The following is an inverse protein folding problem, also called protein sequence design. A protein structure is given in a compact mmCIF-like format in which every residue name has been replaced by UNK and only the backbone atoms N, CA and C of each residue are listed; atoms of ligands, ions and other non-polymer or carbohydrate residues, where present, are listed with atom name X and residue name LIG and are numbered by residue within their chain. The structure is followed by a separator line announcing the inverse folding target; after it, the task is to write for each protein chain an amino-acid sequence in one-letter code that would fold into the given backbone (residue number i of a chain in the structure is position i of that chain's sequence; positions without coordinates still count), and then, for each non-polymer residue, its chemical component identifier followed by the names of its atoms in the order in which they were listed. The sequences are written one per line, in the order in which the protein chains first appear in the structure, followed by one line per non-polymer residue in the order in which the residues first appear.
data_IF_414444225584
#
_entry.id   IF_414444225584
#
_cell.length_a   1.000
_cell.length_b   1.000
_cell.length_c   1.000
_cell.angle_alpha   90.00
_cell.angle_beta   90.00
_cell.angle_gamma   90.00
#
_symmetry.space_group_name_H-M   'P 1'
#
loop_
_entity.id
_entity.type
_entity.pdbx_description
1 polymer ?
#
# COMPACT_ATOMS: atom_id res chain seq x y z
N UNK A 1 -6.55 2.66 15.12
CA UNK A 1 -5.47 3.87 14.75
C UNK A 1 -3.96 3.74 14.29
N UNK A 2 -3.78 3.09 15.61
CA UNK A 2 -2.33 2.81 15.56
C UNK A 2 -1.66 2.13 14.28
N UNK A 3 -2.38 0.91 13.50
CA UNK A 3 -1.69 0.25 12.58
C UNK A 3 -2.13 1.08 11.10
N UNK A 4 -3.00 2.29 11.20
CA UNK A 4 -3.00 3.14 10.07
C UNK A 4 -1.55 3.79 9.88
N UNK A 5 -1.42 4.35 11.27
CA UNK A 5 -0.34 5.02 11.33
C UNK A 5 0.76 4.38 11.17
N UNK A 6 1.16 2.74 11.67
CA UNK A 6 2.61 2.20 11.44
C UNK A 6 2.34 1.53 9.65
N UNK A 7 1.32 1.28 9.15
CA UNK A 7 1.30 1.39 7.45
C UNK A 7 1.55 2.17 7.17
N UNK A 8 1.15 3.68 6.93
CA UNK A 8 1.19 4.89 6.72
C UNK A 8 3.08 5.45 7.01
N UNK A 9 3.43 5.01 7.69
CA UNK A 9 5.12 5.05 7.91
C UNK A 9 5.84 4.35 7.21
N UNK A 10 5.65 2.67 7.24
CA UNK A 10 5.89 1.51 6.05
C UNK A 10 6.25 2.36 4.62
N UNK A 11 4.99 2.69 4.37
CA UNK A 11 4.68 3.25 2.84
C UNK A 11 5.91 4.30 2.95
N UNK A 12 5.43 5.16 3.65
CA UNK A 12 6.82 6.39 3.49
C UNK A 12 8.68 5.71 3.58
N UNK A 13 8.71 4.75 4.34
CA UNK A 13 9.96 4.26 4.11
C UNK A 13 10.11 3.66 2.88
N UNK A 14 9.04 2.71 2.75
CA UNK A 14 9.01 2.70 1.34
C UNK A 14 9.78 3.54 -0.33
N UNK A 15 8.36 4.87 0.02
CA UNK A 15 8.85 5.41 -1.12
C UNK A 15 9.97 6.62 -1.12
N UNK A 16 10.48 6.45 -0.03
CA UNK A 16 11.87 7.14 0.27
C UNK A 16 12.78 6.00 -0.07
N UNK A 17 13.30 4.82 0.35
CA UNK A 17 13.85 3.69 -0.10
C UNK A 17 13.67 3.68 -1.86
N UNK A 18 12.58 3.57 -2.43
CA UNK A 18 12.45 3.99 -3.60
C UNK A 18 13.55 4.69 -4.20
N UNK A 19 12.93 6.13 -4.09
CA UNK A 19 13.37 7.26 -4.73
C UNK A 19 15.49 7.26 -4.25
N UNK A 20 15.54 6.98 -3.15
CA UNK A 20 17.14 6.73 -2.93
C UNK A 20 17.79 5.53 -3.77
N UNK A 21 17.18 4.69 -4.19
CA UNK A 21 17.38 3.39 -5.19
C UNK A 21 17.21 4.04 -6.41
N UNK A 22 16.62 4.53 -7.24
CA UNK A 22 16.12 5.65 -8.47
C UNK A 22 15.32 4.35 -8.83
N UNK A 23 14.51 3.75 -8.36
CA UNK A 23 13.10 3.21 -8.70
C UNK A 23 11.93 3.92 -9.09
N UNK A 24 11.96 5.05 -8.48
CA UNK A 24 10.77 6.02 -8.38
C UNK A 24 11.34 7.01 -7.92
N UNK A 25 10.55 8.24 -8.64
CA UNK A 25 11.00 9.90 -8.06
C UNK A 25 10.37 10.63 -6.95
N UNK A 26 10.41 11.16 -6.22
CA UNK A 26 9.89 12.46 -5.59
C UNK A 26 8.41 12.74 -5.94
N UNK A 27 8.00 13.00 -7.48
CA UNK A 27 6.35 13.00 -7.54
C UNK A 27 5.68 11.83 -6.85
N UNK A 28 5.98 10.65 -6.61
CA UNK A 28 5.35 9.84 -6.39
C UNK A 28 4.99 10.00 -5.01
N UNK A 29 5.12 11.10 -4.04
CA UNK A 29 4.99 11.66 -2.36
C UNK A 29 3.48 11.64 -2.95
N UNK A 30 2.97 12.93 -3.88
CA UNK A 30 1.30 12.28 -4.07
C UNK A 30 0.92 11.49 -3.46
N UNK A 31 1.17 9.92 -4.04
CA UNK A 31 0.23 8.96 -3.67
C UNK A 31 0.14 8.39 -2.06
N UNK A 32 0.81 9.59 -1.21
CA UNK A 32 0.51 9.75 0.35
C UNK A 32 -0.76 9.82 0.11
N UNK A 33 -1.51 11.02 0.70
CA UNK A 33 -2.98 10.93 0.54
C UNK A 33 -4.12 10.08 0.40
N UNK A 34 -3.81 9.35 -1.01
CA UNK A 34 -4.32 8.38 -1.62
C UNK A 34 -4.35 7.35 -0.97
N UNK A 35 -3.19 6.74 -0.36
CA UNK A 35 -2.85 5.58 0.30
C UNK A 35 -3.66 5.27 1.57
N UNK A 36 -3.73 6.70 2.38
CA UNK A 36 -4.20 6.94 3.45
C UNK A 36 -5.82 6.88 3.05
N UNK A 37 -6.31 7.54 1.98
CA UNK A 37 -7.88 7.53 1.69
C UNK A 37 -8.23 5.62 1.27
N UNK A 38 -6.83 4.88 1.03
CA UNK A 38 -7.23 3.99 0.76
C UNK A 38 -7.31 2.55 1.84
N UNK A 39 -6.43 3.26 3.03
CA UNK A 39 -6.50 2.39 4.06
C UNK A 39 -7.88 2.74 4.74
N UNK A 40 -8.34 4.02 5.07
CA UNK A 40 -9.53 4.14 5.35
C UNK A 40 -11.14 3.53 4.67
N UNK A 41 -11.20 3.19 2.92
CA UNK A 41 -12.24 2.13 2.39
C UNK A 41 -11.83 0.54 2.58
N UNK A 42 -10.53 0.18 2.94
CA UNK A 42 -9.91 -1.01 3.34
C UNK A 42 -10.93 -1.34 4.87
N UNK A 43 -10.94 -0.56 5.71
CA UNK A 43 -11.75 -0.99 7.33
C UNK A 43 -13.06 -1.07 6.40
N UNK A 44 -13.92 -1.34 5.09
CA UNK A 44 -14.87 -1.94 5.43
C UNK A 44 -14.72 -3.18 4.93
N UNK A 45 -13.59 -3.64 4.65
CA UNK A 45 -13.45 -4.99 3.86
C UNK A 45 -12.99 -6.23 4.91
N UNK A 46 -12.18 -5.44 5.83
CA UNK A 46 -11.32 -5.96 6.43
C UNK A 46 -12.17 -5.41 8.18
N UNK A 47 -13.35 -6.63 8.52
CA UNK A 47 -14.13 -6.17 9.56
C UNK A 47 -14.31 -7.11 10.72
N UNK A 48 -13.51 -8.10 10.23
CA UNK A 48 -13.35 -9.63 11.28
C UNK A 48 -12.21 -9.53 11.10
N UNK A 49 -11.41 -10.03 12.46
CA UNK A 49 -10.70 -11.01 13.07
C UNK A 49 -10.45 -11.79 12.81
N UNK A 50 -9.69 -12.65 11.64
CA UNK A 50 -9.89 -14.19 10.93
C UNK A 50 -8.43 -14.06 10.99
N UNK A 51 -7.76 -15.09 11.61
CA UNK A 51 -6.82 -15.90 12.01
C UNK A 51 -6.05 -16.95 10.98
N UNK A 52 -6.33 -15.98 9.59
CA UNK A 52 -6.23 -16.96 8.29
C UNK A 52 -5.10 -16.00 8.00
N UNK A 53 -3.55 -17.06 7.80
CA UNK A 53 -3.18 -16.88 6.81
C UNK A 53 -3.23 -15.92 5.14
N UNK A 54 -2.59 -15.57 4.32
CA UNK A 54 -2.54 -14.77 3.33
C UNK A 54 -3.65 -15.21 2.39
N UNK A 55 -4.54 -14.24 1.94
CA UNK A 55 -6.02 -14.61 0.95
C UNK A 55 -5.45 -14.02 -0.19
N UNK A 56 -6.26 -14.25 -1.42
CA UNK A 56 -6.03 -14.00 -2.66
C UNK A 56 -6.75 -12.73 -2.09
N UNK A 57 -7.44 -12.10 -1.60
CA UNK A 57 -8.03 -10.76 -1.64
C UNK A 57 -7.12 -10.09 -1.09
N UNK A 58 -5.98 -10.31 -0.70
CA UNK A 58 -4.97 -9.45 -0.14
C UNK A 58 -4.22 -8.64 -1.59
N UNK A 59 -3.91 -9.61 -1.94
CA UNK A 59 -2.92 -9.26 -3.06
C UNK A 59 -4.06 -8.72 -4.49
N UNK A 60 -5.16 -8.99 -4.77
CA UNK A 60 -6.42 -8.22 -5.23
C UNK A 60 -6.54 -6.74 -4.74
N UNK A 61 -6.65 -6.67 -3.79
CA UNK A 61 -6.90 -5.16 -3.07
C UNK A 61 -5.59 -4.28 -3.33
N UNK A 62 -4.11 -4.92 -3.28
CA UNK A 62 -2.97 -4.39 -3.05
C UNK A 62 -3.19 -4.12 -5.09
N UNK A 63 -3.21 -5.03 -6.02
CA UNK A 63 -3.25 -4.79 -7.15
C UNK A 63 -4.47 -4.13 -7.78
N UNK A 64 -5.41 -3.40 -7.12
CA UNK A 64 -6.52 -2.48 -7.38
C UNK A 64 -6.12 -1.18 -6.64
N UNK A 65 -5.29 -1.25 -5.75
CA UNK A 65 -4.52 0.28 -5.52
C UNK A 65 -3.54 0.37 -6.16
N UNK A 66 -2.50 -0.79 -6.74
CA UNK A 66 -1.26 0.01 -7.89
C UNK A 66 -2.01 0.11 -9.34
N UNK A 67 -2.96 -0.32 -9.54
CA UNK A 67 -3.99 0.20 -10.92
C UNK A 67 -4.36 1.43 -11.20
N UNK A 68 -4.85 1.86 -9.76
CA UNK A 68 -5.29 3.46 -9.53
C UNK A 68 -4.72 3.95 -9.57
N UNK A 69 -3.54 3.54 -8.65
CA UNK A 69 -1.47 4.86 -8.52
C UNK A 69 -1.30 4.72 -9.60
N UNK A 70 -1.05 3.38 -10.81
CA UNK A 70 -1.03 3.86 -12.00
C UNK A 70 -1.35 4.87 -13.03
N UNK A 71 -2.96 4.71 -12.46
CA UNK A 71 -3.42 5.45 -13.68
C UNK A 71 -3.68 7.06 -13.03
N UNK A 72 -3.49 7.23 -11.85
CA UNK A 72 -3.48 8.74 -11.29
C UNK A 72 -2.20 9.00 -11.87
N UNK A 73 -1.25 8.83 -11.82
CA UNK A 73 0.13 9.11 -11.91
C UNK A 73 0.54 9.05 -13.86
N UNK A 74 -0.52 8.51 -14.66
CA UNK A 74 -0.44 8.48 -15.96
C UNK A 74 -1.14 10.19 -16.11
N UNK A 75 -1.84 10.58 -15.59
CA UNK A 75 -2.62 12.03 -15.59
C UNK A 75 -2.21 12.71 -15.31
N UNK A 76 -0.90 12.82 -14.41
CA UNK A 76 0.02 13.50 -13.97
C UNK A 76 1.37 13.12 -14.75
N UNK A 77 1.55 12.73 -16.16
CA UNK A 77 2.29 12.63 -17.04
C UNK A 77 3.63 11.93 -16.28
N UNK A 78 3.22 11.31 -15.46
CA UNK A 78 4.87 10.30 -14.51
C UNK A 78 5.40 9.19 -15.51
N UNK A 79 5.70 8.87 -16.25
CA UNK A 79 6.42 7.73 -16.82
C UNK A 79 6.37 6.67 -16.01
N UNK A 80 5.88 5.79 -16.01
CA UNK A 80 6.56 4.72 -15.13
C UNK A 80 6.70 3.37 -16.50
N UNK A 81 8.15 2.56 -15.64
CA UNK A 81 8.61 1.47 -16.14
C UNK A 81 7.77 0.24 -15.82
N UNK A 82 7.97 -1.20 -16.18
CA UNK A 82 7.61 -1.93 -15.39
C UNK A 82 8.28 -2.64 -14.49
N UNK A 83 9.28 -2.00 -13.91
CA UNK A 83 10.29 -1.75 -12.62
C UNK A 83 9.94 -1.32 -11.64
N UNK A 84 9.02 0.04 -12.34
CA UNK A 84 8.99 0.88 -11.37
C UNK A 84 7.01 0.84 -10.84
N UNK A 85 6.47 -0.06 -11.66
CA UNK A 85 4.93 -0.65 -11.22
C UNK A 85 5.27 -1.74 -10.24
N UNK A 86 5.90 -3.00 -10.35
CA UNK A 86 6.44 -3.83 -9.98
C UNK A 86 6.77 -3.23 -8.58
N UNK A 87 7.71 -2.56 -8.30
CA UNK A 87 8.12 -1.58 -6.66
C UNK A 87 6.78 -1.27 -6.31
N UNK A 88 6.17 -0.49 -6.98
CA UNK A 88 4.97 -0.01 -6.33
C UNK A 88 3.84 -0.70 -5.83
N UNK A 89 3.92 -2.03 -6.25
CA UNK A 89 3.25 -3.34 -6.02
C UNK A 89 3.44 -3.95 -4.68
N UNK A 90 4.71 -4.22 -4.98
CA UNK A 90 5.41 -4.81 -3.57
C UNK A 90 5.95 -4.52 -2.54
N UNK A 91 5.85 -2.15 -2.62
CA UNK A 91 5.79 -1.61 -1.36
C UNK A 91 4.17 -1.39 -0.84
N UNK A 92 3.42 -1.28 -1.41
CA UNK A 92 1.69 -1.00 -1.13
C UNK A 92 1.39 -1.91 -0.72
N UNK A 93 1.93 -3.47 -1.51
CA UNK A 93 1.67 -4.93 -0.65
C UNK A 93 2.25 -4.86 1.18
N UNK A 94 3.36 -4.78 1.42
CA UNK A 94 4.15 -4.87 2.49
C UNK A 94 3.12 -4.14 3.57
N UNK A 95 3.06 -2.40 3.51
CA UNK A 95 2.08 -1.49 3.57
C UNK A 95 1.33 -2.15 4.02
N UNK A 96 0.33 -2.76 3.24
CA UNK A 96 -0.94 -2.94 3.47
C UNK A 96 -0.92 -4.27 4.42
N UNK A 97 0.14 -5.16 4.49
CA UNK A 97 0.01 -6.40 5.23
C UNK A 97 0.49 -6.02 6.79
N UNK A 98 1.35 -5.04 7.07
CA UNK A 98 1.39 -4.55 8.02
C UNK A 98 0.10 -3.91 8.84
N UNK A 99 -0.79 -2.74 7.58
CA UNK A 99 -2.66 -3.06 7.93
C UNK A 99 -3.33 -4.05 9.17
N UNK A 100 -3.27 -5.10 7.60
CA UNK A 100 -3.77 -6.27 8.30
C UNK A 100 -3.81 -7.07 9.36
N UNK A 101 -2.07 -7.61 9.43
CA UNK A 101 -2.04 -8.26 10.10
C UNK A 101 -2.44 -7.91 11.46
N UNK A 102 -2.24 -6.48 11.99
CA UNK A 102 -2.76 -5.83 13.28
C UNK A 102 -4.66 -6.46 13.49
N UNK A 103 -5.12 -6.08 12.13
CA UNK A 103 -6.30 -6.63 12.36
C UNK A 103 -6.86 -8.13 12.44
N UNK A 104 -5.46 -8.64 11.72
CA UNK A 104 -6.02 -10.57 12.19
C UNK A 104 -5.59 -11.05 13.15
N UNK A 105 -4.64 -10.75 13.84
CA UNK A 105 -3.83 -11.23 15.06
C UNK A 105 -4.26 -10.20 16.08
N UNK A 106 -5.22 -9.82 16.31
CA UNK A 106 -5.79 -8.95 17.54
C UNK A 106 -6.09 -9.45 18.76
N UNK A 107 -6.87 -10.71 18.21
CA UNK A 107 -7.07 -11.73 19.08
C UNK A 107 -5.78 -13.04 20.03
N UNK A 108 -4.69 -12.42 19.27
CA UNK A 108 -3.68 -13.03 20.38
C UNK A 108 -2.74 -12.50 21.59
N UNK A 109 -3.54 -11.03 21.22
CA UNK A 109 -2.71 -10.15 22.37
C UNK A 109 -4.11 -10.12 23.34
#
# INVERSE_FOLDING_TARGET
MMNVLCSMICFVLFLLLGDVLMFINTRFFVLLPWFLIYLFLLKGVYKTANCKALEAKDFLCTLLFTIVSAALLGFLNISMSLHTYAYLYLMSFISLLVYIDDIRFKSLM
#
